data_IF_312919319640
#
_entry.id   IF_312919319640
#
_cell.length_a   1.000
_cell.length_b   1.000
_cell.length_c   1.000
_cell.angle_alpha   90.00
_cell.angle_beta   90.00
_cell.angle_gamma   90.00
#
_symmetry.space_group_name_H-M   'P 1'
#
loop_
_entity.id
_entity.type
_entity.pdbx_description
1 polymer ?
#
# COMPACT_ATOMS: atom_id res chain seq x y z
N UNK A 1 13.73 24.16 -17.75
CA UNK A 1 12.95 22.91 -17.01
C UNK A 1 13.43 23.08 -15.87
N UNK A 2 12.54 22.61 -14.90
CA UNK A 2 13.03 21.95 -13.66
C UNK A 2 13.03 20.40 -13.56
N UNK A 3 14.44 20.55 -13.12
CA UNK A 3 15.01 19.14 -12.98
C UNK A 3 14.16 17.82 -12.40
N UNK A 4 14.84 16.63 -12.33
CA UNK A 4 13.74 15.51 -12.07
C UNK A 4 13.75 15.46 -10.16
N UNK A 5 15.41 16.09 -9.69
CA UNK A 5 15.56 15.85 -7.91
C UNK A 5 14.37 17.14 -7.73
N UNK A 6 14.45 18.14 -8.15
CA UNK A 6 12.92 19.29 -7.42
C UNK A 6 12.08 18.74 -7.60
N UNK A 7 11.75 18.31 -8.76
CA UNK A 7 10.50 17.39 -9.06
C UNK A 7 9.61 16.39 -7.92
N UNK A 8 11.05 15.48 -7.35
CA UNK A 8 11.08 14.17 -6.90
C UNK A 8 11.22 14.78 -5.33
N UNK A 9 11.65 16.28 -5.25
CA UNK A 9 11.46 16.45 -3.54
C UNK A 9 9.99 17.34 -3.80
N UNK A 10 9.22 17.64 -4.68
CA UNK A 10 7.85 18.22 -4.13
C UNK A 10 7.23 17.10 -4.54
N UNK A 11 7.24 16.45 -5.02
CA UNK A 11 6.36 15.23 -5.15
C UNK A 11 6.17 14.31 -3.70
N UNK A 12 7.80 14.07 -3.01
CA UNK A 12 7.71 13.95 -1.48
C UNK A 12 7.09 14.44 -0.82
N UNK A 13 7.16 15.65 -0.78
CA UNK A 13 6.72 16.74 0.00
C UNK A 13 4.91 16.88 0.18
N UNK A 14 4.69 16.29 -1.08
CA UNK A 14 2.67 16.48 -1.21
C UNK A 14 2.82 14.93 -0.75
N UNK A 15 3.56 13.81 -0.41
CA UNK A 15 2.82 13.02 -0.12
C UNK A 15 3.16 12.92 1.59
N UNK A 16 4.24 13.51 2.10
CA UNK A 16 4.09 13.86 3.41
C UNK A 16 2.87 15.16 4.07
N UNK A 17 2.74 15.83 3.06
CA UNK A 17 1.34 16.73 3.65
C UNK A 17 0.19 15.90 3.34
N UNK A 18 -0.08 14.61 2.83
CA UNK A 18 -1.03 13.95 2.77
C UNK A 18 -1.24 12.84 3.84
N UNK A 19 -0.19 12.58 4.88
CA UNK A 19 0.50 11.24 5.31
C UNK A 19 -0.92 11.11 5.88
N UNK A 20 -1.53 12.15 7.10
CA UNK A 20 -1.96 11.94 8.10
C UNK A 20 -3.75 13.41 7.60
N UNK A 21 -3.69 13.30 6.50
CA UNK A 21 -5.21 14.07 5.79
C UNK A 21 -5.27 13.97 4.88
N UNK A 22 -6.23 13.46 4.94
CA UNK A 22 -7.21 13.43 3.48
C UNK A 22 -6.96 14.54 2.22
N UNK A 23 -6.28 13.59 0.82
CA UNK A 23 -6.04 14.69 0.23
C UNK A 23 -7.22 15.33 -0.47
N UNK A 24 -7.23 16.47 -0.66
CA UNK A 24 -8.26 17.43 -1.23
C UNK A 24 -8.89 17.15 -2.43
N UNK A 25 -8.17 16.45 -3.82
CA UNK A 25 -8.68 15.78 -4.46
C UNK A 25 -9.43 14.85 -4.51
N UNK A 26 -9.00 13.97 -3.77
CA UNK A 26 -9.44 12.71 -3.73
C UNK A 26 -11.32 12.68 -2.55
N UNK A 27 -11.02 14.34 -1.88
CA UNK A 27 -12.55 14.14 -1.31
C UNK A 27 -13.11 14.98 -2.17
N UNK A 28 -13.30 15.60 -3.32
CA UNK A 28 -13.41 15.80 -3.81
C UNK A 28 -14.13 15.20 -5.61
N UNK A 29 -13.17 14.10 -5.86
CA UNK A 29 -13.88 12.42 -6.56
C UNK A 29 -14.69 12.03 -6.08
N UNK A 30 -14.50 11.54 -4.22
CA UNK A 30 -15.50 10.53 -3.95
C UNK A 30 -16.92 11.28 -3.35
N UNK A 31 -17.02 12.44 -3.77
CA UNK A 31 -18.05 13.49 -3.03
C UNK A 31 -19.01 14.30 -4.19
N UNK A 32 -18.43 13.45 -5.70
CA UNK A 32 -19.05 14.06 -6.75
C UNK A 32 -18.86 15.95 -6.78
N UNK A 33 -17.26 15.96 -6.53
CA UNK A 33 -17.26 17.25 -6.52
C UNK A 33 -15.82 17.97 -7.13
N UNK A 34 -15.80 17.50 -8.02
CA UNK A 34 -13.95 17.39 -8.70
C UNK A 34 -14.23 18.21 -9.81
N UNK A 35 -15.78 18.78 -10.42
CA UNK A 35 -15.69 19.63 -11.09
C UNK A 35 -15.99 19.75 -12.68
N UNK A 36 -14.97 18.49 -12.92
CA UNK A 36 -15.53 17.96 -14.74
C UNK A 36 -16.30 17.60 -14.82
N UNK A 37 -17.36 17.21 -13.80
CA UNK A 37 -18.93 16.14 -14.07
C UNK A 37 -18.04 15.02 -14.77
N UNK A 38 -16.72 14.69 -15.03
CA UNK A 38 -16.91 13.06 -15.45
C UNK A 38 -17.63 12.22 -14.74
N UNK A 39 -18.67 11.49 -16.02
CA UNK A 39 -19.28 10.07 -15.10
C UNK A 39 -20.54 10.45 -16.27
N UNK A 40 -20.75 9.29 -16.85
CA UNK A 40 -21.99 9.36 -17.74
C UNK A 40 -23.62 9.01 -17.39
N UNK A 41 -24.23 9.82 -17.36
CA UNK A 41 -25.74 10.22 -17.10
C UNK A 41 -25.74 11.13 -15.94
N UNK A 42 -25.01 11.46 -15.71
CA UNK A 42 -25.10 12.72 -14.70
C UNK A 42 -24.52 12.20 -12.74
N UNK A 43 -23.69 10.87 -13.13
CA UNK A 43 -23.42 10.84 -11.72
C UNK A 43 -21.56 10.53 -11.99
N UNK A 44 -21.63 10.27 -10.48
CA UNK A 44 -19.67 10.36 -10.56
C UNK A 44 -19.29 8.81 -9.89
N UNK A 45 -20.40 7.99 -9.44
CA UNK A 45 -19.53 6.58 -9.05
C UNK A 45 -19.13 5.83 -10.14
N UNK A 46 -19.59 5.55 -11.19
CA UNK A 46 -18.37 5.11 -12.36
C UNK A 46 -16.85 5.48 -12.46
N UNK A 47 -16.84 6.91 -12.60
CA UNK A 47 -15.57 7.99 -12.26
C UNK A 47 -14.62 7.33 -11.15
N UNK A 48 -15.52 7.40 -9.99
CA UNK A 48 -14.63 7.40 -8.61
C UNK A 48 -14.02 5.18 -8.80
N UNK A 49 -15.11 4.50 -9.16
CA UNK A 49 -14.49 3.32 -8.98
C UNK A 49 -13.56 3.30 -10.29
N UNK A 50 -13.91 3.34 -11.62
CA UNK A 50 -12.34 3.70 -12.85
C UNK A 50 -11.36 4.26 -12.11
N UNK A 51 -11.42 5.59 -11.47
CA UNK A 51 -10.17 6.19 -10.70
C UNK A 51 -9.50 5.22 -9.91
N UNK A 52 -10.30 4.69 -9.02
CA UNK A 52 -9.78 3.34 -7.66
C UNK A 52 -9.42 3.01 -8.42
N UNK A 53 -9.57 1.73 -9.03
CA UNK A 53 -8.93 0.75 -9.85
C UNK A 53 -7.49 1.45 -10.33
N UNK A 54 -7.73 2.43 -11.38
CA UNK A 54 -6.47 2.61 -12.51
C UNK A 54 -5.64 2.97 -11.20
N UNK A 55 -5.84 4.00 -10.38
CA UNK A 55 -4.91 4.50 -9.39
C UNK A 55 -4.20 3.14 -8.61
N UNK A 56 -4.79 2.58 -8.38
CA UNK A 56 -3.79 0.80 -7.75
C UNK A 56 -2.96 0.09 -8.69
N UNK A 57 -3.96 0.20 -9.84
CA UNK A 57 -2.67 -0.59 -11.12
C UNK A 57 -1.57 0.27 -11.39
N UNK A 58 -1.54 1.43 -11.54
CA UNK A 58 -0.49 2.35 -11.92
C UNK A 58 0.35 2.40 -10.87
N UNK A 59 -0.27 1.69 -9.48
CA UNK A 59 1.26 1.93 -8.21
C UNK A 59 1.74 0.79 -8.23
N UNK A 60 0.71 -0.41 -8.47
CA UNK A 60 1.39 -1.76 -8.11
C UNK A 60 2.03 -2.81 -9.35
N UNK A 61 1.27 -2.49 -10.65
CA UNK A 61 1.65 -2.86 -11.74
C UNK A 61 2.19 -2.23 -13.10
N UNK A 62 2.29 -0.77 -12.59
CA UNK A 62 3.24 0.01 -13.64
C UNK A 62 4.48 0.80 -13.11
N UNK A 63 4.20 1.57 -12.12
CA UNK A 63 5.26 2.21 -11.48
C UNK A 63 6.37 2.04 -10.67
N UNK A 64 5.84 0.70 -9.96
CA UNK A 64 6.67 0.03 -9.24
C UNK A 64 7.49 -1.39 -10.00
N UNK A 65 6.78 -1.52 -10.83
CA UNK A 65 7.86 -2.39 -11.69
C UNK A 65 8.92 -1.53 -12.75
N UNK A 66 8.52 -0.07 -13.25
CA UNK A 66 9.38 0.30 -13.71
C UNK A 66 10.87 1.20 -12.51
N UNK A 67 10.22 1.10 -11.29
CA UNK A 67 11.46 1.96 -10.25
C UNK A 67 12.36 0.19 -10.45
N UNK A 68 12.01 -0.83 -9.71
CA UNK A 68 13.25 -1.68 -10.20
C UNK A 68 13.29 -1.86 -11.41
N UNK A 69 13.07 -1.91 -12.22
CA UNK A 69 13.34 -2.14 -13.69
C UNK A 69 15.02 -0.91 -13.82
N UNK A 70 14.48 0.66 -13.17
CA UNK A 70 15.65 1.58 -13.30
C UNK A 70 16.64 1.07 -12.47
N UNK A 71 16.29 0.65 -11.47
CA UNK A 71 17.49 -0.06 -9.87
C UNK A 71 18.26 -1.01 -10.43
N UNK A 72 17.58 -1.99 -11.38
CA UNK A 72 18.54 -2.83 -11.75
C UNK A 72 19.76 -3.34 -12.46
N UNK A 73 19.96 -2.05 -12.97
CA UNK A 73 21.70 -1.73 -14.07
C UNK A 73 21.36 -2.21 -14.90
N UNK A 74 19.99 -3.18 -15.75
CA UNK A 74 20.28 -3.78 -16.25
C UNK A 74 19.36 -3.11 -18.18
N UNK A 75 19.00 -1.72 -17.55
CA UNK A 75 18.29 -0.55 -19.04
C UNK A 75 19.47 0.73 -19.06
N UNK A 76 19.14 1.64 -19.96
CA UNK A 76 19.88 2.69 -20.08
C UNK A 76 18.64 3.97 -19.61
N UNK A 77 19.33 5.43 -19.23
CA UNK A 77 18.38 5.80 -19.23
C UNK A 77 17.36 6.65 -19.84
N UNK A 78 17.50 6.26 -21.59
CA UNK A 78 16.87 6.72 -22.52
C UNK A 78 15.81 5.43 -22.71
N UNK A 79 16.29 4.48 -22.79
CA UNK A 79 15.54 2.67 -22.41
C UNK A 79 14.03 3.13 -21.60
N UNK A 80 14.40 3.70 -20.28
CA UNK A 80 13.63 4.23 -18.96
C UNK A 80 12.76 5.24 -19.27
N UNK A 81 13.60 5.80 -19.81
CA UNK A 81 12.45 7.31 -20.50
C UNK A 81 11.31 7.57 -21.43
N UNK A 82 12.03 6.77 -22.60
CA UNK A 82 10.74 6.05 -23.40
C UNK A 82 9.85 4.87 -22.87
N UNK A 83 10.34 3.70 -21.98
CA UNK A 83 9.22 2.97 -21.35
C UNK A 83 8.38 3.67 -20.05
N UNK A 84 8.66 4.89 -19.46
CA UNK A 84 7.96 5.64 -18.97
C UNK A 84 7.06 6.32 -19.64
N UNK A 85 7.39 6.96 -21.09
CA UNK A 85 6.32 7.17 -22.18
C UNK A 85 5.42 6.94 -22.18
N UNK A 86 5.79 5.81 -22.69
CA UNK A 86 4.99 4.31 -23.52
C UNK A 86 3.54 4.04 -22.13
N UNK A 87 4.35 3.76 -21.01
CA UNK A 87 2.91 3.16 -20.23
C UNK A 87 2.60 4.36 -19.40
N UNK A 88 3.14 5.27 -19.25
CA UNK A 88 2.14 6.51 -18.09
C UNK A 88 1.33 7.11 -18.40
N UNK A 89 0.94 7.87 -19.54
CA UNK A 89 -0.13 8.52 -20.50
C UNK A 89 -1.52 7.97 -20.21
N UNK A 90 -1.78 6.87 -20.37
CA UNK A 90 -2.74 6.01 -19.89
C UNK A 90 -3.69 6.11 -18.32
N UNK A 91 -2.71 6.22 -17.68
CA UNK A 91 -3.07 6.90 -16.03
C UNK A 91 -2.76 7.33 -16.01
N UNK A 92 -2.23 8.72 -16.05
CA UNK A 92 -1.43 9.84 -15.58
C UNK A 92 -2.73 11.05 -15.97
N UNK A 93 -2.94 10.33 -17.70
CA UNK A 93 -4.09 11.50 -18.18
C UNK A 93 -5.50 11.36 -17.50
N UNK A 94 -5.56 10.15 -17.54
CA UNK A 94 -7.24 9.52 -17.58
C UNK A 94 -7.35 9.99 -15.71
N UNK A 95 -6.28 9.38 -14.72
CA UNK A 95 -6.38 9.81 -13.60
C UNK A 95 -6.33 11.76 -13.09
N UNK A 96 -5.64 12.36 -13.90
CA UNK A 96 -6.12 14.27 -14.07
C UNK A 96 -7.32 14.44 -14.79
N UNK A 97 -7.79 13.66 -15.68
CA UNK A 97 -9.29 14.04 -15.98
C UNK A 97 -10.01 13.77 -14.97
N UNK A 98 -9.93 12.78 -13.91
CA UNK A 98 -11.05 12.30 -13.21
C UNK A 98 -10.78 12.86 -11.88
N UNK A 99 -10.04 13.80 -11.96
CA UNK A 99 -9.78 15.16 -10.70
C UNK A 99 -8.48 14.75 -9.90
N UNK A 100 -7.65 13.89 -10.35
CA UNK A 100 -6.21 13.66 -9.69
C UNK A 100 -5.19 14.66 -10.45
N UNK A 101 -5.29 16.19 -10.15
CA UNK A 101 -4.86 16.43 -11.80
C UNK A 101 -3.63 17.42 -11.10
N UNK A 102 -2.98 17.11 -9.79
CA UNK A 102 -1.52 16.96 -9.27
C UNK A 102 -0.77 16.14 -9.77
N UNK A 103 -1.58 14.60 -9.50
CA UNK A 103 -0.77 13.45 -10.26
C UNK A 103 -0.30 13.58 -11.46
N UNK A 104 -1.44 14.38 -12.52
CA UNK A 104 -1.43 14.27 -14.02
C UNK A 104 -0.23 15.25 -13.92
N UNK A 105 -0.19 16.44 -13.38
CA UNK A 105 1.22 17.87 -13.66
C UNK A 105 2.05 16.84 -13.16
N UNK A 106 2.35 16.30 -12.11
CA UNK A 106 3.47 15.96 -11.32
C UNK A 106 4.32 14.79 -12.89
N UNK A 107 3.93 13.98 -13.28
CA UNK A 107 4.19 12.44 -14.48
C UNK A 107 4.34 13.30 -15.63
N UNK A 108 3.43 14.41 -15.94
CA UNK A 108 3.97 14.89 -17.05
C UNK A 108 5.16 15.96 -16.73
N UNK A 109 5.37 16.45 -16.12
CA UNK A 109 6.53 17.28 -15.67
C UNK A 109 7.78 15.96 -15.35
N UNK A 110 7.44 14.98 -15.09
CA UNK A 110 9.08 13.74 -15.23
C UNK A 110 8.90 13.16 -16.62
N UNK A 111 7.59 13.27 -17.21
CA UNK A 111 8.22 13.16 -18.42
C UNK A 111 9.06 13.78 -19.75
N UNK A 112 8.40 15.07 -19.32
CA UNK A 112 9.41 16.18 -19.83
C UNK A 112 11.17 16.08 -19.46
N UNK A 113 11.16 16.03 -18.07
CA UNK A 113 12.69 16.12 -17.49
C UNK A 113 13.21 14.52 -18.30
N UNK A 114 12.78 13.65 -18.01
CA UNK A 114 13.35 12.19 -18.03
C UNK A 114 14.37 12.17 -19.10
N UNK A 115 14.49 12.94 -20.41
CA UNK A 115 14.93 12.49 -21.86
C UNK A 115 16.38 13.07 -21.39
N UNK A 116 16.77 13.83 -20.72
CA UNK A 116 17.70 14.80 -20.26
C UNK A 116 18.42 13.72 -18.94
N UNK A 117 17.69 13.00 -18.35
CA UNK A 117 18.05 12.82 -16.89
C UNK A 117 18.93 11.79 -17.11
N UNK A 118 19.51 11.31 -15.87
CA UNK A 118 20.99 10.35 -15.64
C UNK A 118 19.52 8.95 -14.92
N UNK A 119 19.88 7.56 -15.13
CA UNK A 119 18.92 6.49 -14.52
C UNK A 119 18.95 6.56 -12.99
N UNK A 120 19.97 7.31 -12.68
CA UNK A 120 19.46 7.44 -11.07
C UNK A 120 18.61 8.55 -10.28
N UNK A 121 18.86 9.37 -11.50
CA UNK A 121 17.61 10.75 -11.50
C UNK A 121 16.14 10.32 -11.86
N UNK A 122 16.12 9.39 -12.99
CA UNK A 122 14.79 8.46 -13.59
C UNK A 122 14.15 7.73 -12.44
N UNK A 123 15.26 6.98 -11.48
CA UNK A 123 15.04 5.84 -10.64
C UNK A 123 14.46 6.88 -9.10
N UNK A 124 15.15 7.89 -8.89
CA UNK A 124 14.66 8.46 -7.92
C UNK A 124 12.79 9.34 -8.44
N UNK A 125 12.89 9.94 -9.37
CA UNK A 125 11.69 10.80 -9.62
C UNK A 125 10.25 9.06 -9.92
N UNK A 126 11.00 8.26 -10.60
CA UNK A 126 9.65 7.53 -10.08
C UNK A 126 9.56 6.75 -9.34
N UNK A 127 10.49 6.45 -8.24
CA UNK A 127 10.19 6.43 -7.07
C UNK A 127 9.06 7.27 -5.80
N UNK A 128 9.72 8.61 -6.43
CA UNK A 128 8.79 9.61 -5.70
C UNK A 128 7.17 9.50 -5.87
N UNK A 129 7.48 9.50 -7.53
CA UNK A 129 5.89 9.27 -8.02
C UNK A 129 5.08 8.26 -7.30
N UNK A 130 5.59 7.03 -7.39
CA UNK A 130 5.06 6.25 -6.77
C UNK A 130 4.96 6.00 -4.94
N UNK A 131 5.50 6.77 -4.48
CA UNK A 131 5.53 6.87 -2.79
C UNK A 131 3.92 7.87 -3.13
N UNK A 132 3.99 8.82 -3.96
CA UNK A 132 3.25 9.69 -3.72
C UNK A 132 1.93 8.82 -4.16
N UNK A 133 2.05 8.59 -5.31
CA UNK A 133 0.31 7.64 -5.79
C UNK A 133 0.32 6.62 -4.83
N UNK A 134 0.98 5.99 -4.07
CA UNK A 134 0.64 4.58 -3.18
C UNK A 134 -0.21 5.51 -2.03
N UNK A 135 0.43 6.86 -1.87
CA UNK A 135 -0.43 7.58 -0.61
C UNK A 135 -1.78 7.75 -1.22
N UNK A 136 -2.04 8.06 -1.95
CA UNK A 136 -3.56 8.87 -2.48
C UNK A 136 -4.19 7.33 -2.65
N UNK A 137 -3.79 6.00 -2.96
CA UNK A 137 -4.59 5.04 -2.98
C UNK A 137 -4.33 4.38 -1.72
N UNK A 138 -3.68 4.77 -0.26
CA UNK A 138 -4.39 4.31 0.69
C UNK A 138 -5.81 5.12 1.00
N UNK A 139 -5.82 6.71 0.95
CA UNK A 139 -6.91 7.47 1.40
C UNK A 139 -8.13 6.88 0.69
N UNK A 140 -8.06 6.57 -0.74
CA UNK A 140 -9.00 6.10 -1.53
C UNK A 140 -9.63 4.93 -1.17
N UNK A 141 -8.66 3.58 -0.91
CA UNK A 141 -9.36 2.67 0.05
C UNK A 141 -9.74 2.08 1.01
N UNK A 142 -9.40 3.63 2.07
CA UNK A 142 -10.00 3.72 3.42
C UNK A 142 -11.76 4.64 2.98
N UNK A 143 -11.71 5.73 1.58
CA UNK A 143 -12.85 5.72 1.86
C UNK A 143 -14.32 4.88 0.69
N UNK A 144 -13.42 4.12 -0.02
CA UNK A 144 -14.69 3.24 -0.95
C UNK A 144 -15.35 3.01 -0.85
N UNK A 145 -16.97 2.88 -1.19
CA UNK A 145 -18.04 2.84 -0.93
C UNK A 145 -17.93 0.93 -0.43
N UNK A 146 -17.41 0.49 0.28
CA UNK A 146 -17.10 -0.97 0.15
C UNK A 146 -18.56 -1.85 0.69
N UNK A 147 -19.08 -1.22 1.10
CA UNK A 147 -20.74 -1.44 1.72
C UNK A 147 -21.67 -1.88 0.36
N UNK A 148 -21.28 -1.25 -1.05
CA UNK A 148 -21.86 -2.01 -1.97
C UNK A 148 -21.96 -3.44 -1.85
N UNK A 149 -20.52 -4.34 -1.69
CA UNK A 149 -20.81 -5.70 -1.42
C UNK A 149 -21.92 -6.45 -0.77
N UNK A 150 -22.34 -5.51 -0.03
CA UNK A 150 -23.60 -6.25 0.23
C UNK A 150 -24.59 -6.48 -0.73
N UNK A 151 -24.70 -6.03 -1.59
CA UNK A 151 -25.84 -6.51 -3.01
C UNK A 151 -24.83 -7.21 -3.97
N UNK A 152 -23.93 -8.20 -3.20
CA UNK A 152 -23.21 -8.78 -3.79
C UNK A 152 -22.38 -10.02 -3.02
N UNK A 153 -23.38 -11.07 -2.34
CA UNK A 153 -23.27 -11.57 -1.57
C UNK A 153 -23.01 -12.90 -2.39
N UNK A 154 -22.34 -14.11 -2.06
CA UNK A 154 -22.79 -15.43 -2.56
C UNK A 154 -23.51 -16.77 -1.51
N UNK A 155 -23.95 -17.02 -2.42
CA UNK A 155 -25.46 -18.06 -1.61
C UNK A 155 -24.76 -18.91 -1.01
N UNK A 156 -23.85 -19.30 -0.32
CA UNK A 156 -23.00 -19.42 0.67
C UNK A 156 -21.83 -19.40 0.96
N UNK A 157 -21.38 -19.55 2.08
CA UNK A 157 -19.95 -19.20 2.55
C UNK A 157 -18.90 -20.65 3.31
N UNK A 158 -18.02 -20.92 3.22
CA UNK A 158 -17.67 -22.23 4.17
C UNK A 158 -17.60 -21.88 5.62
N UNK A 159 -17.69 -22.94 6.51
CA UNK A 159 -17.63 -22.24 7.40
C UNK A 159 -15.73 -21.88 8.03
N UNK A 160 -15.33 -20.73 8.65
CA UNK A 160 -13.87 -20.92 9.09
C UNK A 160 -13.30 -21.75 9.42
N UNK A 161 -12.11 -21.57 9.40
CA UNK A 161 -11.37 -23.13 9.81
C UNK A 161 -10.62 -22.50 10.34
N UNK A 162 -11.46 -22.77 12.04
CA UNK A 162 -10.61 -22.30 13.14
C UNK A 162 -8.92 -23.49 13.19
N UNK A 163 -8.39 -24.17 12.32
CA UNK A 163 -7.04 -24.44 12.42
C UNK A 163 -5.71 -23.33 12.47
N UNK A 164 -6.63 -22.13 11.77
CA UNK A 164 -5.77 -20.85 11.58
C UNK A 164 -5.37 -20.66 13.01
N UNK A 165 -6.17 -20.53 14.35
CA UNK A 165 -5.84 -19.83 15.50
C UNK A 165 -4.93 -21.33 16.24
N UNK A 166 -4.42 -22.00 15.66
CA UNK A 166 -3.61 -23.20 16.21
C UNK A 166 -1.87 -22.39 16.37
N UNK A 167 -1.41 -22.54 17.64
CA UNK A 167 0.01 -21.36 18.04
C UNK A 167 0.73 -22.63 17.11
N UNK A 168 0.76 -23.67 17.59
CA UNK A 168 1.46 -24.84 17.02
C UNK A 168 2.29 -24.83 15.81
N UNK A 169 1.71 -23.66 14.70
CA UNK A 169 2.07 -23.56 13.61
C UNK A 169 2.89 -22.24 13.31
N UNK A 170 3.31 -21.70 14.57
CA UNK A 170 4.05 -20.52 14.48
C UNK A 170 5.31 -20.99 14.83
N UNK A 171 6.56 -20.61 14.25
CA UNK A 171 7.87 -21.71 14.73
C UNK A 171 8.33 -21.12 15.90
N UNK A 172 8.43 -22.03 16.76
CA UNK A 172 9.05 -21.79 18.00
C UNK A 172 10.41 -21.30 18.02
N UNK A 173 11.12 -21.51 16.61
CA UNK A 173 12.71 -20.99 16.61
C UNK A 173 12.54 -19.31 16.42
N UNK A 174 13.37 -18.61 16.82
CA UNK A 174 13.52 -17.25 16.38
C UNK A 174 13.76 -16.84 14.68
N UNK A 175 12.93 -15.74 14.18
CA UNK A 175 12.79 -15.73 12.81
C UNK A 175 13.87 -14.27 12.84
N UNK A 176 14.14 -13.71 13.89
CA UNK A 176 15.04 -12.48 13.85
C UNK A 176 15.35 -12.35 15.44
N UNK A 177 16.43 -11.20 15.38
CA UNK A 177 16.66 -10.65 16.89
C UNK A 177 16.34 -9.29 16.79
N UNK A 178 15.44 -8.61 16.16
CA UNK A 178 15.11 -7.54 16.07
C UNK A 178 13.69 -7.44 16.24
N UNK A 179 13.27 -6.85 16.96
CA UNK A 179 12.02 -6.07 17.33
C UNK A 179 11.02 -4.89 16.78
N UNK A 180 10.24 -4.27 16.57
CA UNK A 180 9.59 -3.63 16.53
C UNK A 180 8.00 -2.97 17.21
N UNK A 181 7.48 -2.60 17.48
CA UNK A 181 6.22 -2.00 18.03
C UNK A 181 5.37 -1.38 16.93
N UNK A 182 3.85 -2.24 17.02
CA UNK A 182 3.08 -1.88 16.54
C UNK A 182 1.65 -1.28 17.33
N UNK A 183 1.18 -0.09 17.15
CA UNK A 183 -0.11 0.71 17.88
C UNK A 183 -1.06 1.13 16.92
N UNK A 184 -2.36 0.52 17.63
CA UNK A 184 -2.98 1.03 17.03
C UNK A 184 -4.17 2.12 17.23
N UNK A 185 -4.31 3.75 17.09
CA UNK A 185 -5.04 4.46 17.41
C UNK A 185 -6.67 4.72 17.10
N UNK A 186 -8.00 4.95 17.90
CA UNK A 186 -7.91 5.43 19.20
C UNK A 186 -8.45 3.89 19.85
N UNK A 187 -7.67 3.16 19.64
CA UNK A 187 -7.91 1.26 20.28
C UNK A 187 -7.03 0.84 21.27
N UNK A 188 -6.02 1.59 20.97
CA UNK A 188 -5.46 1.20 22.36
C UNK A 188 -4.42 0.02 22.66
N UNK A 189 -4.74 -0.56 21.10
CA UNK A 189 -4.01 -1.92 20.84
C UNK A 189 -2.56 -1.87 20.78
N UNK A 190 -1.29 -2.36 21.25
CA UNK A 190 -0.33 -2.52 20.86
C UNK A 190 0.47 -3.74 20.69
N UNK A 191 1.12 -4.38 20.03
CA UNK A 191 1.77 -5.46 19.51
C UNK A 191 3.22 -5.18 19.79
N UNK A 192 3.96 -6.78 19.84
CA UNK A 192 5.32 -6.59 19.49
C UNK A 192 5.36 -7.48 18.26
N UNK A 193 6.12 -7.11 17.34
CA UNK A 193 6.45 -7.88 15.95
C UNK A 193 7.95 -8.13 15.97
N UNK A 194 8.68 -9.86 16.19
CA UNK A 194 9.41 -9.75 15.61
C UNK A 194 10.46 -10.03 14.39
N UNK A 195 10.97 -9.01 14.09
CA UNK A 195 11.31 -8.93 12.29
C UNK A 195 11.99 -10.52 12.04
N UNK A 196 12.03 -10.58 10.83
CA UNK A 196 12.39 -11.76 10.28
C UNK A 196 14.29 -11.66 9.87
N UNK A 197 14.64 -10.97 10.34
CA UNK A 197 15.82 -10.36 10.01
C UNK A 197 16.67 -11.15 9.74
N UNK A 198 16.71 -12.94 9.28
CA UNK A 198 17.64 -13.94 9.53
C UNK A 198 17.53 -13.94 7.95
N UNK A 199 16.31 -14.39 7.78
CA UNK A 199 15.76 -14.19 6.05
C UNK A 199 15.81 -13.11 4.96
N UNK A 200 14.78 -11.99 5.77
CA UNK A 200 14.83 -10.84 5.22
C UNK A 200 15.37 -9.51 5.21
N UNK A 201 16.90 -9.91 5.55
CA UNK A 201 17.43 -8.68 6.07
C UNK A 201 17.02 -7.06 5.79
N UNK A 202 17.38 -7.12 4.71
CA UNK A 202 17.30 -5.56 3.56
C UNK A 202 15.83 -5.30 3.66
N UNK A 203 14.96 -5.80 4.05
CA UNK A 203 13.59 -5.61 3.40
C UNK A 203 13.10 -5.18 5.47
N UNK A 204 13.87 -6.04 6.25
CA UNK A 204 13.55 -5.57 7.83
C UNK A 204 13.87 -3.78 7.99
N UNK A 205 15.38 -4.16 7.91
CA UNK A 205 16.35 -2.69 7.65
C UNK A 205 15.13 -1.79 6.99
N UNK A 206 14.82 -1.58 5.77
CA UNK A 206 14.03 -0.39 5.04
C UNK A 206 12.95 -0.08 6.29
N UNK A 207 12.45 -1.12 6.70
CA UNK A 207 11.33 -0.91 7.82
C UNK A 207 11.96 -0.17 8.85
N UNK A 208 12.92 -0.89 9.75
CA UNK A 208 13.61 0.03 10.74
C UNK A 208 14.21 1.27 10.33
N UNK A 209 14.93 1.52 9.25
CA UNK A 209 14.89 3.34 8.68
C UNK A 209 14.34 3.59 8.73
N UNK A 210 12.99 3.38 7.86
CA UNK A 210 11.63 4.40 8.21
C UNK A 210 11.27 4.58 9.65
N UNK A 211 11.23 4.06 10.15
CA UNK A 211 10.77 4.13 11.74
C UNK A 211 11.23 5.25 12.13
N UNK A 212 10.02 5.59 13.38
CA UNK A 212 9.10 5.43 13.63
C UNK A 212 7.96 6.21 12.28
N UNK A 213 7.03 5.85 12.24
CA UNK A 213 6.38 6.40 11.10
C UNK A 213 4.35 5.63 11.55
N UNK A 214 3.25 6.67 11.31
CA UNK A 214 2.30 6.72 11.37
C UNK A 214 1.38 7.25 10.09
N UNK A 215 0.69 5.66 9.64
CA UNK A 215 -0.25 5.52 8.25
C UNK A 215 -1.86 5.05 9.01
N UNK A 216 -2.78 5.51 8.22
CA UNK A 216 -4.25 4.97 8.01
C UNK A 216 -3.58 4.02 8.03
N UNK A 217 -4.90 2.67 8.55
CA UNK A 217 -4.89 1.62 8.55
C UNK A 217 -6.29 1.11 8.07
N UNK A 218 -6.05 -0.30 6.82
CA UNK A 218 -7.04 -0.41 6.55
C UNK A 218 -7.51 -2.26 6.48
N UNK A 219 -8.31 -2.60 5.77
CA UNK A 219 -8.76 -4.14 5.85
C UNK A 219 -8.80 -4.31 4.66
N UNK A 220 -8.31 -5.73 4.25
CA UNK A 220 -8.42 -6.56 3.02
C UNK A 220 -9.87 -6.64 2.29
N UNK A 221 -10.13 -6.01 0.95
CA UNK A 221 -11.63 -6.28 0.68
C UNK A 221 -12.14 -7.67 -0.04
N UNK A 222 -10.69 -8.64 0.11
CA UNK A 222 -10.51 -9.67 -1.30
C UNK A 222 -10.13 -10.90 -0.27
N UNK A 223 -8.91 -10.61 0.11
CA UNK A 223 -8.53 -11.75 0.87
C UNK A 223 -8.86 -12.57 2.17
N UNK A 224 -9.30 -11.69 3.16
CA UNK A 224 -10.50 -12.19 4.17
C UNK A 224 -9.59 -11.56 5.10
N UNK A 225 -9.53 -12.38 6.46
CA UNK A 225 -8.93 -11.61 7.73
C UNK A 225 -7.57 -11.45 7.63
N UNK A 226 -7.23 -10.17 6.72
CA UNK A 226 -6.32 -9.17 6.47
C UNK A 226 -5.95 -8.20 7.04
N UNK A 227 -5.42 -7.13 7.30
CA UNK A 227 -5.72 -5.94 7.63
C UNK A 227 -4.31 -5.23 7.17
N UNK A 228 -3.94 -4.15 6.48
CA UNK A 228 -2.91 -3.57 5.70
C UNK A 228 -2.54 -1.72 6.02
N UNK A 229 -1.53 -1.75 6.07
CA UNK A 229 -1.50 -0.24 5.72
C UNK A 229 -0.23 0.06 4.43
N UNK A 230 -0.18 1.13 3.81
CA UNK A 230 0.64 1.63 2.89
C UNK A 230 2.26 2.16 3.94
N UNK A 231 2.82 1.82 3.80
CA UNK A 231 4.22 2.81 4.64
C UNK A 231 4.24 3.61 3.64
N UNK A 232 5.10 4.62 4.54
CA UNK A 232 6.03 5.83 3.69
C UNK A 232 7.12 4.77 2.60
N UNK A 233 7.23 3.82 2.59
CA UNK A 233 8.41 2.98 2.18
C UNK A 233 8.20 2.85 0.70
N UNK A 234 9.09 2.71 0.05
CA UNK A 234 9.53 2.13 -1.07
C UNK A 234 10.70 0.91 -1.13
N UNK A 235 10.89 -0.07 -0.85
CA UNK A 235 11.74 -0.98 -0.75
C UNK A 235 11.53 -2.17 -2.35
N UNK A 236 12.34 -1.91 -2.64
CA UNK A 236 13.03 -3.29 -3.58
C UNK A 236 13.81 -3.82 -3.29
N UNK A 237 13.97 -4.22 -2.40
CA UNK A 237 15.17 -5.06 -1.36
C UNK A 237 14.92 -6.73 -1.71
N UNK A 238 16.01 -7.50 -1.91
CA UNK A 238 15.74 -8.88 -2.03
C UNK A 238 14.93 -9.51 -0.85
N UNK A 239 14.11 -10.69 -1.63
CA UNK A 239 13.52 -11.67 -0.37
C UNK A 239 13.84 -12.85 -1.16
N UNK A 240 14.21 -13.71 0.50
CA UNK A 240 14.54 -14.91 0.28
C UNK A 240 13.44 -15.56 0.90
N UNK A 241 12.69 -15.32 1.85
CA UNK A 241 11.35 -16.05 2.37
C UNK A 241 9.84 -15.05 1.72
N UNK A 242 9.72 -16.30 1.19
CA UNK A 242 8.05 -16.28 0.80
C UNK A 242 7.25 -17.18 1.28
N UNK A 243 6.05 -16.78 1.66
CA UNK A 243 4.83 -17.83 2.25
C UNK A 243 3.45 -17.77 1.02
N UNK A 244 2.91 -18.67 1.56
CA UNK A 244 1.37 -18.74 0.68
C UNK A 244 0.57 -17.95 1.04
N UNK A 245 -0.35 -16.93 1.21
CA UNK A 245 -1.26 -16.43 1.93
C UNK A 245 -1.81 -16.97 2.88
N UNK A 246 -2.90 -17.90 2.19
CA UNK A 246 -3.60 -18.65 2.76
C UNK A 246 -2.82 -19.85 3.94
N UNK A 247 -1.24 -19.67 3.79
CA UNK A 247 -0.65 -20.51 4.29
C UNK A 247 0.02 -20.46 5.81
N UNK A 248 -0.06 -18.91 5.78
CA UNK A 248 0.74 -18.29 7.08
C UNK A 248 -0.04 -18.42 8.21
N UNK A 249 0.58 -18.32 9.25
CA UNK A 249 0.03 -18.58 10.44
C UNK A 249 -0.57 -17.42 11.27
N UNK A 250 -1.34 -17.87 12.17
CA UNK A 250 -2.19 -16.58 13.12
C UNK A 250 -0.92 -15.01 13.64
N UNK A 251 -1.19 -14.26 13.50
CA UNK A 251 -0.22 -13.07 13.56
C UNK A 251 0.79 -12.91 12.67
N UNK A 252 1.07 -13.63 11.30
CA UNK A 252 2.08 -13.44 10.76
C UNK A 252 1.98 -12.05 10.20
N UNK A 253 3.22 -11.29 10.18
CA UNK A 253 3.37 -9.95 9.86
C UNK A 253 3.80 -10.59 8.18
N UNK A 254 3.11 -9.77 6.94
CA UNK A 254 4.11 -9.68 5.94
C UNK A 254 4.04 -7.97 4.91
N UNK A 255 4.99 -8.32 4.29
CA UNK A 255 4.75 -6.83 3.18
C UNK A 255 5.09 -6.91 1.75
N UNK A 256 4.06 -6.28 1.42
CA UNK A 256 3.85 -6.51 0.20
C UNK A 256 4.59 -5.19 -0.67
N UNK A 257 5.58 -5.77 -1.34
CA UNK A 257 5.73 -4.77 -1.96
C UNK A 257 5.81 -4.31 -3.77
N UNK A 258 5.45 -5.33 -4.00
CA UNK A 258 4.55 -5.41 -5.50
C UNK A 258 3.29 -4.28 -5.31
N UNK A 259 2.32 -4.53 -4.54
CA UNK A 259 1.52 -4.20 -4.71
C UNK A 259 0.46 -2.85 -3.30
N UNK A 260 1.41 -2.12 -3.54
CA UNK A 260 1.54 -0.93 -2.78
C UNK A 260 2.32 -0.65 -1.32
N UNK A 261 3.41 -1.21 -1.34
CA UNK A 261 4.73 -1.18 -0.51
C UNK A 261 3.92 -1.15 1.03
N UNK A 262 3.11 -2.40 1.41
CA UNK A 262 2.33 -2.43 2.47
C UNK A 262 2.56 -3.50 3.66
N UNK A 263 2.37 -2.65 4.92
CA UNK A 263 3.02 -4.25 6.26
C UNK A 263 1.28 -4.44 6.22
N UNK A 264 1.53 -5.87 6.41
CA UNK A 264 0.36 -6.62 6.40
C UNK A 264 -0.01 -7.65 7.93
N UNK A 265 -0.71 -7.41 9.00
CA UNK A 265 -0.87 -8.23 9.61
C UNK A 265 -2.37 -9.41 9.50
N UNK A 266 -2.04 -10.51 9.54
CA UNK A 266 -2.96 -12.16 9.37
C UNK A 266 -3.30 -12.38 10.83
N UNK A 267 -4.76 -11.88 10.63
CA UNK A 267 -5.54 -12.13 11.57
C UNK A 267 -6.20 -13.45 12.06
N UNK A 268 -6.52 -14.27 10.82
CA UNK A 268 -7.27 -15.06 10.27
C UNK A 268 -7.33 -16.01 9.30
N UNK A 269 -8.59 -16.37 8.92
CA UNK A 269 -7.97 -17.33 7.47
C UNK A 269 -8.31 -16.55 6.31
N UNK A 270 -7.93 -17.04 5.07
CA UNK A 270 -8.03 -16.09 4.38
C UNK A 270 -7.65 -16.77 2.94
N UNK A 271 -8.24 -16.29 1.38
CA UNK A 271 -8.25 -17.31 0.11
C UNK A 271 -7.35 -17.16 -0.57
N UNK A 272 -6.67 -16.06 -0.44
CA UNK A 272 -5.27 -15.87 -1.45
C UNK A 272 -4.33 -16.99 -1.05
N UNK A 273 -3.87 -17.25 -2.57
CA UNK A 273 -2.82 -18.51 -2.74
C UNK A 273 -1.25 -17.39 -3.22
N UNK A 274 -1.18 -16.56 -3.61
CA UNK A 274 -0.05 -15.83 -3.86
C UNK A 274 1.08 -15.84 -2.51
N UNK A 275 2.33 -15.75 -3.27
CA UNK A 275 3.40 -15.75 -2.36
C UNK A 275 3.65 -14.34 -2.13
N UNK A 276 4.04 -14.20 -0.58
CA UNK A 276 4.35 -12.74 0.18
C UNK A 276 5.45 -13.07 0.99
N UNK A 277 6.24 -11.63 0.56
CA UNK A 277 7.04 -11.55 1.31
C UNK A 277 7.18 -11.34 3.04
N UNK A 278 7.76 -12.31 3.93
CA UNK A 278 7.77 -12.35 5.21
C UNK A 278 8.24 -11.13 5.78
N UNK A 279 7.61 -10.13 6.44
CA UNK A 279 8.17 -8.94 7.33
C UNK A 279 8.64 -9.77 9.30
N UNK A 280 7.80 -10.38 9.49
CA UNK A 280 8.11 -10.74 11.38
C UNK A 280 6.66 -11.70 11.37
N UNK A 281 6.81 -11.59 12.98
CA UNK A 281 5.77 -12.46 13.60
C UNK A 281 5.50 -12.00 15.08
N UNK A 282 4.09 -11.08 15.14
CA UNK A 282 3.51 -11.22 16.12
C UNK A 282 3.82 -11.99 17.99
N UNK A 283 4.38 -11.43 18.53
CA UNK A 283 4.66 -11.86 19.92
C UNK A 283 3.63 -12.43 20.04
N UNK A 284 3.62 -14.18 20.87
CA UNK A 284 2.21 -15.20 21.31
C UNK A 284 1.65 -14.27 22.10
N UNK A 285 2.08 -13.71 23.09
CA UNK A 285 1.54 -13.12 24.23
C UNK A 285 0.63 -11.90 23.53
N UNK A 286 0.63 -11.34 22.70
CA UNK A 286 0.00 -10.12 21.93
C UNK A 286 -1.51 -10.59 20.98
N UNK A 287 -1.22 -12.16 20.40
CA UNK A 287 -2.56 -12.61 19.69
C UNK A 287 -3.23 -12.49 20.22
N UNK A 288 -4.08 -12.33 21.46
CA UNK A 288 -5.19 -11.87 22.11
C UNK A 288 -5.98 -10.78 21.95
N UNK A 289 -5.78 -9.90 21.34
CA UNK A 289 -6.02 -8.77 20.87
C UNK A 289 -6.56 -8.32 19.51
N UNK A 290 -5.90 -9.53 18.32
CA UNK A 290 -5.74 -9.20 17.11
C UNK A 290 -6.91 -9.51 16.33
N UNK A 291 -7.56 -10.14 16.77
CA UNK A 291 -9.06 -10.10 16.12
C UNK A 291 -10.08 -9.14 16.38
N UNK A 292 -10.06 -8.75 17.43
CA UNK A 292 -10.92 -7.54 17.87
C UNK A 292 -10.61 -6.32 16.79
N UNK A 293 -8.71 -6.06 16.86
CA UNK A 293 -8.43 -4.82 16.10
C UNK A 293 -8.85 -5.32 14.76
N UNK A 294 -8.78 -6.70 13.64
CA UNK A 294 -9.47 -6.97 12.73
C UNK A 294 -10.81 -6.55 12.48
N UNK A 295 -11.92 -7.00 13.59
CA UNK A 295 -12.57 -6.64 13.16
C UNK A 295 -13.14 -4.63 13.24
N UNK A 296 -12.66 -4.38 13.85
CA UNK A 296 -12.70 -2.81 14.38
C UNK A 296 -12.23 -2.18 12.89
N UNK A 297 -11.02 -2.50 12.78
CA UNK A 297 -10.77 -2.09 11.44
C UNK A 297 -11.73 -2.59 9.94
N UNK A 298 -12.50 -3.57 9.66
CA UNK A 298 -13.58 -4.17 9.01
C UNK A 298 -14.55 -2.98 9.05
N UNK A 299 -15.19 -2.32 10.28
CA UNK A 299 -16.30 -1.84 10.50
C UNK A 299 -15.83 -0.56 10.20
N UNK A 300 -14.70 0.44 10.27
CA UNK A 300 -14.20 1.48 9.96
C UNK A 300 -14.55 1.64 8.35
N UNK A 301 -13.35 0.53 8.08
CA UNK A 301 -13.31 0.81 6.06
C UNK A 301 -14.32 0.53 5.69
N UNK A 302 -15.35 -0.77 6.01
CA UNK A 302 -16.52 -1.31 5.45
C UNK A 302 -17.50 -0.34 5.81
N UNK A 303 -18.11 0.44 7.05
CA UNK A 303 -19.08 1.53 6.86
C UNK A 303 -18.78 2.50 7.55
N UNK A 304 -17.60 3.25 8.92
CA UNK A 304 -18.13 4.03 9.52
C UNK A 304 -17.03 5.44 8.95
N UNK A 305 -16.36 4.60 8.23
CA UNK A 305 -14.98 5.53 7.88
C UNK A 305 -14.60 6.19 8.56
N UNK A 306 -14.16 5.81 10.43
CA UNK A 306 -13.34 6.53 11.24
C UNK A 306 -11.93 6.05 10.69
N UNK A 307 -10.95 7.02 10.59
CA UNK A 307 -9.64 6.93 10.52
C UNK A 307 -9.02 5.97 11.86
N UNK A 308 -8.78 4.76 12.00
CA UNK A 308 -7.91 3.73 12.44
C UNK A 308 -6.62 4.00 11.78
N UNK A 309 -5.62 4.83 13.12
CA UNK A 309 -4.07 5.00 12.64
C UNK A 309 -2.74 3.55 12.94
N UNK A 310 -2.31 3.46 12.63
CA UNK A 310 -1.14 2.55 12.61
C UNK A 310 0.01 3.41 13.42
N UNK A 311 0.75 3.08 13.90
CA UNK A 311 2.31 3.84 14.57
C UNK A 311 2.86 2.60 14.40
N UNK A 312 4.07 2.46 13.52
CA UNK A 312 5.29 1.69 13.79
C UNK A 312 6.66 1.97 14.58
N UNK A 313 7.35 1.57 15.77
CA UNK A 313 8.27 1.97 16.29
C UNK A 313 9.10 1.36 16.50
N UNK A 314 10.57 1.55 16.99
CA UNK A 314 11.58 0.65 16.92
C UNK A 314 11.56 -0.23 18.39
N UNK A 315 11.95 -0.89 18.75
CA UNK A 315 12.06 -1.19 20.06
C UNK A 315 13.01 -0.91 20.82
#
# INVERSE_FOLDING_TARGET
MTDVKTIAAALDAESAAITSVEPEEWRLVRTGRHGDNAGSYGQYFGTYDIAAGMLRDYTGYTLYPLVRMARSGKYTAAEMAQLFTEFDPAYSHYLGYSGLRKLGDFAERLREAFPAASIEDIATGLAALNRYANRLNAWNHHYFPWDLGEQFRYDSVSPEDRSYFDLTRIPSEAIGDTWIRMSWEPLGISVKVQLATFRNPELCRDVLEAAPFRVPQSHAMVTGKSIYAWTPILSTAPVAWREIIREAPFGRVRFSQNTGQKIIVQYGPTTEDLLAPVLGQIAVEDLGQIERLGAAIWESNYTTKDVIWLTVERL
#
